data_IF_807283661267
#
_entry.id   IF_807283661267
#
_cell.length_a   1.000
_cell.length_b   1.000
_cell.length_c   1.000
_cell.angle_alpha   90.00
_cell.angle_beta   90.00
_cell.angle_gamma   90.00
#
_symmetry.space_group_name_H-M   'P 1'
#
loop_
_entity.id
_entity.type
_entity.pdbx_description
1 polymer ?
#
# COMPACT_ATOMS: atom_id res chain seq x y z
N UNK A 1 27.01 8.65 -16.22
CA UNK A 1 26.69 9.89 -15.90
C UNK A 1 25.59 9.90 -14.74
N UNK A 2 25.22 10.55 -13.92
CA UNK A 2 24.27 10.58 -12.95
C UNK A 2 23.14 11.37 -13.50
N UNK A 3 22.26 10.32 -13.24
CA UNK A 3 20.79 11.21 -14.17
C UNK A 3 20.69 12.46 -13.00
N UNK A 4 20.81 13.63 -13.07
CA UNK A 4 20.31 14.78 -12.11
C UNK A 4 19.13 14.73 -11.12
N UNK A 5 18.92 15.35 -10.48
CA UNK A 5 17.40 15.11 -9.88
C UNK A 5 16.25 16.04 -10.35
N UNK A 6 15.02 14.98 -10.39
CA UNK A 6 14.16 15.90 -11.35
C UNK A 6 13.34 17.19 -10.89
N UNK A 7 13.22 18.20 -11.29
CA UNK A 7 12.34 19.39 -10.86
C UNK A 7 11.21 18.48 -9.48
N UNK A 8 10.73 19.07 -8.58
CA UNK A 8 10.07 18.72 -7.61
C UNK A 8 8.72 19.07 -8.35
N UNK A 9 8.62 20.12 -8.85
CA UNK A 9 7.12 20.04 -9.91
C UNK A 9 7.26 19.13 -10.60
N UNK A 10 7.50 18.15 -11.01
CA UNK A 10 7.66 17.10 -12.14
C UNK A 10 7.40 16.08 -10.95
N UNK A 11 8.02 16.07 -10.01
CA UNK A 11 7.73 14.68 -9.19
C UNK A 11 5.80 14.93 -8.82
N UNK A 12 5.48 16.09 -8.22
CA UNK A 12 4.52 16.49 -8.05
C UNK A 12 3.21 15.88 -8.98
N UNK A 13 3.69 16.35 -10.08
CA UNK A 13 2.79 15.83 -11.07
C UNK A 13 2.73 14.27 -11.45
N UNK A 14 3.31 13.57 -11.41
CA UNK A 14 3.91 12.00 -11.71
C UNK A 14 2.96 11.80 -10.70
N UNK A 15 2.80 11.95 -9.27
CA UNK A 15 2.23 11.54 -7.88
C UNK A 15 0.69 11.86 -8.19
N UNK A 16 0.31 12.77 -8.60
CA UNK A 16 -1.13 13.03 -8.57
C UNK A 16 -1.65 12.43 -9.69
N UNK A 17 -1.32 12.16 -10.66
CA UNK A 17 -1.48 11.22 -11.89
C UNK A 17 -1.08 9.76 -11.83
N UNK A 18 -0.56 9.58 -10.94
CA UNK A 18 -0.68 7.73 -10.35
C UNK A 18 -2.08 8.05 -9.61
N UNK A 19 -1.19 9.03 -8.25
CA UNK A 19 -3.18 8.74 -7.68
C UNK A 19 -4.35 9.00 -8.42
N UNK A 20 -4.90 9.59 -9.57
CA UNK A 20 -5.61 9.48 -10.63
C UNK A 20 -6.10 7.84 -11.09
N UNK A 21 -5.00 7.40 -11.79
CA UNK A 21 -5.15 6.35 -12.38
C UNK A 21 -5.17 5.02 -11.61
N UNK A 22 -4.86 4.69 -10.08
CA UNK A 22 -5.42 3.98 -9.46
C UNK A 22 -6.77 4.28 -8.62
N UNK A 23 -6.76 5.67 -8.42
CA UNK A 23 -8.63 5.90 -8.75
C UNK A 23 -9.15 5.41 -9.39
N UNK A 24 -8.75 5.79 -10.81
CA UNK A 24 -9.60 5.17 -11.72
C UNK A 24 -9.75 3.49 -11.77
N UNK A 25 -8.40 2.92 -11.27
CA UNK A 25 -8.55 1.22 -11.37
C UNK A 25 -9.31 0.93 -10.48
N UNK A 26 -9.69 1.68 -9.03
CA UNK A 26 -10.50 0.64 -8.21
C UNK A 26 -12.14 1.14 -8.35
N UNK A 27 -12.34 2.27 -8.78
CA UNK A 27 -14.08 2.26 -9.56
C UNK A 27 -14.39 1.83 -10.74
N UNK A 28 -13.15 1.21 -11.39
CA UNK A 28 -13.81 0.18 -12.78
C UNK A 28 -13.63 -1.06 -12.33
N UNK A 29 -12.70 -1.40 -11.44
CA UNK A 29 -12.41 -2.75 -11.27
C UNK A 29 -13.88 -3.76 -11.58
N UNK A 30 -14.92 -3.34 -10.94
CA UNK A 30 -16.14 -4.50 -10.92
C UNK A 30 -16.46 -4.57 -12.05
N UNK A 31 -16.39 -3.52 -12.87
CA UNK A 31 -17.45 -3.55 -14.46
C UNK A 31 -16.21 -4.34 -15.53
N UNK A 32 -14.99 -3.32 -14.92
CA UNK A 32 -13.91 -3.61 -16.35
C UNK A 32 -12.46 -4.06 -15.45
N UNK A 33 -12.20 -5.32 -15.31
CA UNK A 33 -10.93 -5.26 -14.27
C UNK A 33 -9.49 -5.13 -15.21
N UNK A 34 -9.86 -5.63 -16.37
CA UNK A 34 -8.65 -5.33 -17.46
C UNK A 34 -8.30 -3.95 -17.73
N UNK A 35 -8.98 -2.91 -17.42
CA UNK A 35 -9.18 -1.89 -17.31
C UNK A 35 -8.23 -1.36 -16.20
N UNK A 36 -8.39 -1.88 -14.74
CA UNK A 36 -7.98 -1.60 -13.91
C UNK A 36 -6.30 -1.96 -13.84
N UNK A 37 -6.24 -2.86 -14.34
CA UNK A 37 -4.59 -3.47 -14.84
C UNK A 37 -4.14 -2.73 -15.56
N UNK A 38 -4.53 -2.56 -16.65
CA UNK A 38 -3.80 -1.48 -17.44
C UNK A 38 -3.65 0.02 -16.80
N UNK A 39 -4.42 0.73 -15.98
CA UNK A 39 -4.05 1.97 -14.96
C UNK A 39 -2.63 1.37 -13.60
N UNK A 40 -2.69 0.26 -13.76
CA UNK A 40 -1.90 0.05 -12.69
C UNK A 40 -0.52 0.22 -13.23
N UNK A 41 -0.21 -1.10 -14.96
CA UNK A 41 0.76 -0.78 -15.39
C UNK A 41 1.01 0.69 -15.85
N UNK A 42 0.21 1.35 -16.39
CA UNK A 42 0.49 2.81 -16.27
C UNK A 42 1.30 3.65 -15.03
N UNK A 43 0.25 3.38 -13.97
CA UNK A 43 1.15 4.43 -13.12
C UNK A 43 2.55 3.37 -12.72
N UNK A 44 2.90 2.42 -13.21
CA UNK A 44 4.38 2.13 -12.75
C UNK A 44 5.28 2.16 -13.53
N UNK A 45 4.56 2.93 -14.80
CA UNK A 45 5.30 3.55 -16.03
C UNK A 45 5.91 4.79 -15.12
N UNK A 46 4.91 5.59 -14.69
CA UNK A 46 5.27 7.03 -14.35
C UNK A 46 5.89 7.15 -13.21
N UNK A 47 6.21 5.88 -12.33
CA UNK A 47 7.10 5.95 -11.20
C UNK A 47 8.23 5.60 -11.26
N UNK A 48 8.83 4.64 -12.49
CA UNK A 48 9.79 4.61 -13.07
C UNK A 48 10.14 5.40 -13.98
N UNK A 49 9.58 5.76 -15.17
CA UNK A 49 10.01 7.33 -15.80
C UNK A 49 10.40 8.33 -14.63
N UNK A 50 9.97 8.89 -13.73
CA UNK A 50 10.11 10.15 -13.14
C UNK A 50 10.57 9.42 -11.61
N UNK A 51 11.27 8.44 -11.82
CA UNK A 51 11.68 8.07 -10.46
C UNK A 51 11.26 8.45 -9.19
N UNK A 52 9.94 8.00 -8.84
CA UNK A 52 9.78 8.26 -7.76
C UNK A 52 8.62 6.82 -7.58
N UNK A 53 8.48 6.99 -5.78
CA UNK A 53 7.73 5.88 -5.02
C UNK A 53 6.42 6.35 -5.97
N UNK A 54 5.84 4.62 -5.87
CA UNK A 54 4.18 4.51 -6.08
C UNK A 54 3.62 5.39 -4.41
N UNK A 55 2.52 6.14 -4.31
CA UNK A 55 2.14 6.47 -3.10
C UNK A 55 1.68 5.33 -2.28
N UNK A 56 1.82 5.55 -0.77
CA UNK A 56 2.07 4.91 0.02
C UNK A 56 0.49 4.39 0.37
N UNK A 57 -0.24 4.99 0.15
CA UNK A 57 -1.99 4.21 0.15
C UNK A 57 -2.24 3.33 -1.05
N UNK A 58 -1.48 3.50 -1.91
CA UNK A 58 -1.61 2.58 -3.48
C UNK A 58 -0.74 1.55 -3.47
N UNK A 59 0.58 1.59 -2.57
CA UNK A 59 1.93 0.51 -2.35
C UNK A 59 1.31 -0.78 -2.43
N UNK A 60 0.12 -1.09 -1.52
CA UNK A 60 -0.38 -2.97 -1.59
C UNK A 60 -1.28 -2.81 -2.17
N UNK A 61 -1.70 -1.96 -3.32
CA UNK A 61 -2.96 -2.49 -3.85
C UNK A 61 -2.76 -2.82 -4.99
N UNK A 62 -1.65 -3.63 -5.73
CA UNK A 62 -1.43 -4.03 -6.87
C UNK A 62 0.10 -5.15 -6.36
N UNK A 63 -0.37 -6.32 -7.06
CA UNK A 63 0.67 -7.23 -7.23
C UNK A 63 1.91 -7.13 -7.94
N UNK A 64 3.29 -7.06 -7.51
CA UNK A 64 4.90 -6.55 -7.54
C UNK A 64 4.96 -7.59 -8.45
N UNK A 65 4.71 -9.04 -8.49
CA UNK A 65 4.73 -10.04 -9.58
C UNK A 65 4.22 -9.75 -11.05
N UNK A 66 2.70 -9.68 -10.88
CA UNK A 66 1.89 -9.56 -12.30
C UNK A 66 1.69 -8.52 -12.24
N UNK A 67 1.75 -7.46 -11.77
CA UNK A 67 1.11 -5.88 -11.66
C UNK A 67 -0.04 -5.85 -11.46
N UNK A 68 -1.37 -6.76 -11.49
CA UNK A 68 -2.72 -6.92 -11.56
C UNK A 68 -3.14 -5.84 -10.09
N UNK A 69 -4.11 -4.94 -10.50
CA UNK A 69 -4.89 -4.32 -9.27
C UNK A 69 -5.08 -5.12 -8.35
N UNK A 70 -5.03 -5.24 -7.28
CA UNK A 70 -5.85 -5.80 -5.62
C UNK A 70 -6.89 -5.53 -5.41
N UNK A 71 -7.65 -6.16 -5.26
CA UNK A 71 -9.10 -5.90 -4.55
C UNK A 71 -9.49 -6.38 -3.44
N UNK A 72 -9.00 -6.62 -2.48
CA UNK A 72 -9.35 -7.76 -1.30
C UNK A 72 -10.61 -8.13 -1.23
N UNK A 73 -11.29 -9.42 -0.88
CA UNK A 73 -12.52 -10.49 -1.60
C UNK A 73 -12.65 -10.77 -2.56
N UNK A 74 -11.83 -9.79 -3.89
CA UNK A 74 -12.21 -10.45 -5.55
C UNK A 74 -11.20 -11.06 -5.97
N UNK A 75 -10.01 -10.50 -5.84
CA UNK A 75 -9.40 -11.05 -6.56
C UNK A 75 -7.59 -11.34 -5.78
N UNK A 76 -7.41 -10.91 -4.21
CA UNK A 76 -7.04 -11.20 -3.84
C UNK A 76 -7.14 -11.73 -2.44
N UNK A 77 -6.52 -12.35 -1.54
CA UNK A 77 -7.01 -12.55 0.02
C UNK A 77 -5.78 -12.03 0.81
N UNK A 78 -6.52 -11.32 1.85
CA UNK A 78 -5.86 -10.92 2.59
C UNK A 78 -6.16 -11.56 4.18
N UNK A 79 -4.82 -11.94 5.06
CA UNK A 79 -5.03 -13.18 6.16
C UNK A 79 -3.88 -12.39 7.04
N UNK A 80 -4.26 -12.13 8.01
CA UNK A 80 -3.29 -11.91 9.11
C UNK A 80 -2.94 -13.30 9.84
N UNK A 81 -1.40 -13.59 10.16
CA UNK A 81 -0.57 -14.82 10.41
C UNK A 81 0.94 -14.39 10.68
N UNK A 82 1.08 -14.41 12.22
CA UNK A 82 2.42 -14.25 12.72
C UNK A 82 2.76 -13.05 12.93
N UNK A 83 1.61 -12.30 12.96
CA UNK A 83 2.25 -10.35 13.06
C UNK A 83 2.72 -10.20 11.86
N UNK A 84 2.10 -10.52 10.21
CA UNK A 84 2.46 -10.52 9.12
C UNK A 84 1.15 -10.42 8.77
N UNK A 85 0.69 -9.08 7.56
CA UNK A 85 -0.48 -9.38 6.88
C UNK A 85 0.12 -10.00 5.69
N UNK A 86 -0.68 -10.75 4.98
CA UNK A 86 -0.73 -11.87 3.80
C UNK A 86 -1.43 -11.21 3.24
N UNK A 87 -0.98 -10.78 2.03
CA UNK A 87 -1.88 -10.77 1.09
C UNK A 87 -1.36 -11.34 -0.23
N UNK A 88 -2.16 -12.89 -0.72
CA UNK A 88 -1.93 -13.48 -1.79
C UNK A 88 -3.15 -13.13 -2.97
N UNK A 89 -2.10 -12.90 -4.06
CA UNK A 89 -2.51 -12.70 -5.45
C UNK A 89 -3.57 -13.84 -5.85
N UNK A 90 -4.74 -13.55 -6.34
CA UNK A 90 -5.36 -14.95 -6.58
C UNK A 90 -5.19 -14.99 -8.40
N UNK A 91 -4.37 -14.07 -8.87
CA UNK A 91 -3.81 -14.02 -10.17
C UNK A 91 -2.25 -14.64 -10.77
N UNK A 92 -1.71 -14.60 -10.11
CA UNK A 92 -0.59 -15.03 -10.31
C UNK A 92 -0.42 -15.97 -9.13
N UNK A 93 -0.76 -15.91 -8.03
CA UNK A 93 -0.59 -16.82 -6.43
C UNK A 93 0.55 -15.92 -5.25
N UNK A 94 1.42 -14.87 -6.47
CA UNK A 94 2.31 -14.51 -5.06
C UNK A 94 1.91 -13.87 -3.98
N UNK A 95 2.48 -14.17 -2.74
CA UNK A 95 2.55 -13.71 -1.73
C UNK A 95 3.16 -12.88 -1.10
N UNK A 96 2.60 -11.33 -0.98
CA UNK A 96 3.43 -10.55 -0.28
C UNK A 96 3.19 -10.20 1.37
N UNK A 97 3.94 -10.10 1.81
CA UNK A 97 4.04 -10.63 3.72
C UNK A 97 4.58 -8.89 4.10
N UNK A 98 4.20 -8.41 4.72
CA UNK A 98 3.97 -7.07 5.24
C UNK A 98 3.64 -7.44 6.82
N UNK A 99 5.14 -6.93 7.62
CA UNK A 99 5.08 -7.22 9.20
C UNK A 99 4.39 -6.22 9.98
N UNK A 100 3.87 -5.87 10.64
CA UNK A 100 3.30 -5.07 11.83
C UNK A 100 3.76 -5.56 13.53
N UNK A 101 5.15 -5.93 13.38
CA UNK A 101 5.75 -5.84 14.24
C UNK A 101 5.54 -4.97 15.75
N UNK A 102 5.88 -3.47 14.98
CA UNK A 102 5.94 -2.30 15.19
C UNK A 102 5.00 -1.83 15.79
N UNK A 103 3.91 -1.22 15.13
CA UNK A 103 2.45 -0.98 15.07
C UNK A 103 1.70 -1.82 16.53
N UNK A 104 2.03 -3.43 16.44
CA UNK A 104 1.60 -4.58 17.80
C UNK A 104 2.50 -3.51 19.18
N UNK A 105 3.37 -3.79 19.16
CA UNK A 105 4.48 -3.20 20.02
C UNK A 105 4.33 -1.61 20.26
N UNK A 106 3.55 -0.70 19.73
CA UNK A 106 3.31 0.44 19.94
C UNK A 106 1.92 0.66 20.43
N UNK A 107 0.95 -0.63 20.50
CA UNK A 107 -0.76 -0.54 20.73
C UNK A 107 -0.33 -1.15 22.24
N UNK A 108 0.20 -2.30 22.65
CA UNK A 108 0.84 -2.95 23.77
C UNK A 108 1.55 -1.46 24.78
N UNK A 109 2.35 -0.76 24.36
CA UNK A 109 3.46 -0.41 25.28
C UNK A 109 2.07 1.07 25.77
N UNK A 110 1.08 1.74 24.64
CA UNK A 110 0.24 2.83 24.65
C UNK A 110 -0.99 2.05 26.23
N UNK A 111 -0.94 0.80 25.87
CA UNK A 111 -2.08 0.42 26.57
C UNK A 111 -1.57 0.23 28.19
N UNK A 112 -0.31 -0.39 28.35
CA UNK A 112 0.74 -0.37 29.64
C UNK A 112 0.52 1.03 30.28
N UNK A 113 0.85 1.76 29.19
CA UNK A 113 1.28 3.39 30.25
C UNK A 113 -0.17 3.55 30.26
N UNK A 114 -1.43 3.96 29.55
CA UNK A 114 -2.71 3.90 30.24
C UNK A 114 -3.12 3.56 31.40
N UNK A 115 -2.76 1.94 31.59
CA UNK A 115 -2.87 0.64 33.17
C UNK A 115 -2.05 2.44 34.07
N UNK A 116 -0.71 1.93 33.45
CA UNK A 116 0.25 2.73 34.87
C UNK A 116 -0.10 3.69 35.58
N UNK A 117 -0.85 4.85 34.23
CA UNK A 117 -1.15 6.38 34.91
C UNK A 117 -2.73 5.98 35.64
N UNK A 118 -3.82 4.92 35.17
CA UNK A 118 -4.77 4.84 35.80
C UNK A 118 -4.35 4.77 37.69
N UNK A 119 -3.28 3.47 37.84
CA UNK A 119 -2.71 3.30 38.68
C UNK A 119 -2.38 4.31 39.72
N UNK A 120 -1.73 5.13 39.09
CA UNK A 120 -0.88 6.60 39.55
C UNK A 120 -1.78 7.72 40.03
N UNK A 121 -3.17 7.84 39.47
CA UNK A 121 -4.49 8.70 39.82
C UNK A 121 -5.16 8.13 41.05
N UNK A 122 -5.36 6.68 41.16
CA UNK A 122 -5.82 6.00 42.02
C UNK A 122 -5.01 5.82 43.50
N UNK A 123 -3.47 5.91 43.27
CA UNK A 123 -2.62 5.68 44.60
C UNK A 123 -2.32 7.53 44.98
N UNK A 124 -2.77 8.72 44.44
CA UNK A 124 -2.58 9.88 45.63
C UNK A 124 -3.51 10.19 46.09
#
# INVERSE_FOLDING_TARGET
>A
MSRGKRPKWMIEIAVERMNILFNRAEMEFITHPERSHRYVELALKLSTKYNTHVPEEWSRRYCRHCKSFLRPGRNCTVRLVNSEVNILCGECGHAMKIPYHREKKLKRRAKYDSKQKRINEQSS
#
